data_IF_726683167861
#
_entry.id   IF_726683167861
#
_cell.length_a   1.000
_cell.length_b   1.000
_cell.length_c   1.000
_cell.angle_alpha   90.00
_cell.angle_beta   90.00
_cell.angle_gamma   90.00
#
_symmetry.space_group_name_H-M   'P 1'
#
loop_
_entity.id
_entity.type
_entity.pdbx_description
1 polymer ?
#
# COMPACT_ATOMS: atom_id res chain seq x y z
N UNK A 1 -6.36 5.57 -9.55
CA UNK A 1 -6.42 4.71 -10.42
C UNK A 1 -6.61 3.74 -9.38
N UNK A 2 -7.23 2.91 -9.69
CA UNK A 2 -7.85 1.71 -8.87
C UNK A 2 -6.91 0.26 -8.33
N UNK A 3 -6.14 0.43 -9.05
CA UNK A 3 -4.89 -0.87 -8.80
C UNK A 3 -4.11 -0.77 -7.71
N UNK A 4 -3.69 0.31 -7.03
CA UNK A 4 -3.08 0.73 -6.15
C UNK A 4 -3.69 0.50 -4.92
N UNK A 5 -5.12 0.87 -4.31
CA UNK A 5 -5.98 0.42 -3.47
C UNK A 5 -5.94 -1.02 -3.32
N UNK A 6 -6.51 -1.87 -4.63
CA UNK A 6 -6.53 -3.33 -5.34
C UNK A 6 -5.45 -4.11 -4.36
N UNK A 7 -4.38 -3.46 -4.74
CA UNK A 7 -3.41 -3.66 -4.24
C UNK A 7 -2.92 -4.06 -2.91
N UNK A 8 -2.79 -2.61 -2.32
CA UNK A 8 -3.07 -2.28 -0.86
C UNK A 8 -3.97 -3.41 -0.20
N UNK A 9 -5.23 -3.62 -0.23
CA UNK A 9 -6.27 -4.41 0.18
C UNK A 9 -5.96 -6.02 -0.12
N UNK A 10 -5.25 -6.47 -1.05
CA UNK A 10 -4.92 -7.48 -1.33
C UNK A 10 -3.61 -7.82 -0.29
N UNK A 11 -2.61 -6.87 0.10
CA UNK A 11 -1.71 -7.66 0.32
C UNK A 11 -1.80 -7.42 2.23
N UNK A 12 -2.58 -6.14 2.46
CA UNK A 12 -3.52 -6.31 3.80
C UNK A 12 -4.29 -7.72 4.14
N UNK A 13 -4.90 -8.05 3.10
CA UNK A 13 -5.88 -9.63 3.66
C UNK A 13 -4.99 -10.24 3.41
N UNK A 14 -3.33 -10.72 2.59
CA UNK A 14 -3.01 -11.49 3.03
C UNK A 14 -2.31 -11.75 4.49
N UNK A 15 -1.15 -10.70 4.62
CA UNK A 15 -0.45 -10.57 5.70
C UNK A 15 -1.05 -10.27 7.09
N UNK A 16 -2.39 -9.86 6.89
CA UNK A 16 -3.64 -9.49 7.92
C UNK A 16 -3.32 -8.43 8.70
N UNK A 17 -2.01 -7.55 8.92
CA UNK A 17 -2.78 -6.39 9.73
C UNK A 17 -3.97 -5.29 9.28
N UNK A 18 -4.22 -5.39 10.54
CA UNK A 18 -5.61 -3.74 10.42
C UNK A 18 -5.19 -2.98 9.46
N UNK A 19 -6.20 -1.63 9.13
CA UNK A 19 -5.80 -0.84 8.25
C UNK A 19 -5.56 -0.01 9.50
N UNK A 20 -5.78 -0.03 10.90
CA UNK A 20 -4.78 1.14 11.88
C UNK A 20 -3.77 0.68 11.89
N UNK A 21 -3.17 -0.75 12.27
CA UNK A 21 -1.75 -0.85 12.40
C UNK A 21 -0.86 -0.35 10.91
N UNK A 22 -1.20 -0.42 9.81
CA UNK A 22 -0.65 0.20 8.35
C UNK A 22 -0.57 1.23 8.98
N UNK A 23 -1.53 1.98 9.02
CA UNK A 23 -1.66 3.84 8.55
C UNK A 23 -0.65 4.24 10.08
N UNK A 24 -0.57 3.56 11.07
CA UNK A 24 0.34 4.05 12.31
C UNK A 24 1.94 3.81 11.52
N UNK A 25 2.17 2.54 11.32
CA UNK A 25 3.55 2.25 10.53
C UNK A 25 3.49 3.37 9.61
N UNK A 26 3.20 3.82 8.84
CA UNK A 26 3.73 4.81 7.68
C UNK A 26 3.45 6.21 8.54
N UNK A 27 2.44 6.24 8.89
CA UNK A 27 2.19 7.63 9.76
C UNK A 27 1.57 8.34 9.20
N UNK A 28 0.43 7.92 8.87
CA UNK A 28 -0.89 8.11 8.22
C UNK A 28 -2.04 8.19 9.43
N UNK A 29 -3.41 8.92 8.95
CA UNK A 29 -4.77 8.56 9.94
C UNK A 29 -5.04 7.02 9.42
N UNK A 30 -5.57 6.24 9.96
CA UNK A 30 -6.87 5.38 9.34
C UNK A 30 -7.70 5.78 8.11
N UNK A 31 -7.95 7.14 8.43
CA UNK A 31 -8.99 7.07 7.40
C UNK A 31 -8.16 7.81 6.26
N UNK A 32 -6.95 8.12 5.82
CA UNK A 32 -6.77 8.66 5.09
C UNK A 32 -5.93 6.78 4.14
N UNK A 33 -5.38 5.93 5.27
CA UNK A 33 -5.23 4.33 4.71
C UNK A 33 -6.50 3.79 4.01
N UNK A 34 -7.90 4.00 4.44
CA UNK A 34 -8.92 3.55 4.17
C UNK A 34 -9.15 4.62 2.67
N UNK A 35 -9.16 5.24 2.40
CA UNK A 35 -9.45 6.33 1.23
C UNK A 35 -8.29 5.63 0.21
N UNK A 36 -7.13 5.40 0.12
CA UNK A 36 -6.20 4.71 -0.55
C UNK A 36 -6.52 3.35 -0.98
N UNK A 37 -7.13 2.37 0.18
CA UNK A 37 -7.83 1.46 -0.60
C UNK A 37 -8.94 1.41 -1.15
N UNK A 38 -10.27 2.51 -1.18
CA UNK A 38 -11.11 2.65 -1.56
C UNK A 38 -10.77 3.28 -3.09
N UNK A 39 -9.66 3.54 -3.03
CA UNK A 39 -9.25 4.66 -4.79
C UNK A 39 -9.60 6.04 -5.09
N UNK A 40 -10.29 6.87 -3.55
CA UNK A 40 -10.59 8.17 -3.84
C UNK A 40 -9.90 8.82 -3.26
N UNK A 41 -8.58 8.72 -3.16
CA UNK A 41 -7.25 9.53 -3.32
C UNK A 41 -5.98 8.64 -3.54
N UNK A 42 -5.36 9.26 -3.59
CA UNK A 42 -3.56 8.70 -4.05
C UNK A 42 -3.07 8.78 -3.47
N UNK A 43 -1.71 8.36 -2.61
CA UNK A 43 -0.99 8.31 -1.78
C UNK A 43 0.21 9.11 -2.18
N UNK A 44 1.17 9.86 -2.08
CA UNK A 44 2.03 10.70 -2.07
C UNK A 44 3.35 9.46 -2.27
N UNK A 45 3.94 9.88 -3.24
CA UNK A 45 5.22 9.39 -3.60
C UNK A 45 5.93 8.56 -2.37
N UNK A 46 6.23 9.43 -1.08
CA UNK A 46 6.80 8.99 0.32
C UNK A 46 5.88 8.17 0.98
N UNK A 47 4.46 8.21 1.09
CA UNK A 47 3.63 7.24 1.27
C UNK A 47 3.60 5.94 0.59
N UNK A 48 3.47 6.19 -0.98
CA UNK A 48 3.94 4.82 -1.61
C UNK A 48 5.20 4.35 -1.55
N UNK A 49 6.18 4.65 -0.94
CA UNK A 49 7.27 4.33 -0.93
C UNK A 49 7.59 3.27 0.98
N UNK A 50 6.78 4.26 1.33
CA UNK A 50 6.66 3.30 2.93
C UNK A 50 5.87 2.15 3.21
N UNK A 51 4.44 2.27 2.41
CA UNK A 51 4.03 1.17 2.13
C UNK A 51 4.22 0.18 1.48
N UNK A 52 5.57 -0.06 0.43
CA UNK A 52 6.01 -0.86 -0.55
C UNK A 52 6.98 -1.56 0.94
N UNK A 53 7.71 -0.64 1.62
CA UNK A 53 8.57 -1.30 2.59
C UNK A 53 7.67 -1.74 3.56
N UNK A 54 6.64 -1.32 3.85
CA UNK A 54 6.38 -1.93 5.08
C UNK A 54 5.54 -3.59 4.82
N UNK A 55 4.98 -3.36 3.47
CA UNK A 55 4.17 -4.64 3.14
C UNK A 55 5.68 -6.11 2.32
N UNK A 56 7.00 -5.33 2.40
CA UNK A 56 8.21 -5.40 1.40
C UNK A 56 8.11 -6.38 0.00
N UNK A 57 7.57 -5.20 -0.65
CA UNK A 57 6.68 -5.39 -2.26
C UNK A 57 7.71 -4.53 -2.93
N UNK A 58 7.54 -4.12 -4.04
CA UNK A 58 8.35 -3.69 -5.16
C UNK A 58 7.57 -2.51 -4.73
N UNK A 59 8.28 -1.38 -5.51
CA UNK A 59 7.05 -0.25 -5.65
C UNK A 59 6.37 -0.60 -7.07
N UNK A 60 7.14 -0.82 -7.93
CA UNK A 60 6.18 -1.55 -9.49
C UNK A 60 5.42 -1.62 -8.84
N UNK A 61 5.50 -2.47 -7.99
CA UNK A 61 4.34 -3.80 -7.46
C UNK A 61 2.80 -3.27 -7.34
N UNK A 62 3.38 -2.33 -6.36
CA UNK A 62 2.47 -1.40 -5.71
C UNK A 62 1.50 -0.60 -6.55
N UNK A 63 2.19 0.29 -7.38
CA UNK A 63 1.74 1.36 -8.74
C UNK A 63 1.23 0.36 -9.61
N UNK A 64 1.50 -0.48 -10.00
CA UNK A 64 0.92 -1.79 -10.98
C UNK A 64 1.71 -1.83 -12.31
N UNK A 65 2.57 -1.05 -12.12
CA UNK A 65 3.92 -1.46 -13.39
C UNK A 65 5.13 -2.93 -13.24
N UNK A 66 4.33 -3.49 -12.84
CA UNK A 66 4.91 -5.16 -12.64
C UNK A 66 3.67 -5.78 -11.88
N UNK A 67 3.52 -7.48 -12.10
CA UNK A 67 3.15 -8.01 -11.82
C UNK A 67 3.75 -8.78 -10.43
N UNK A 68 4.94 -8.55 -10.74
CA UNK A 68 5.75 -9.87 -9.82
C UNK A 68 6.00 -8.44 -8.53
N UNK A 69 5.70 -8.98 -6.97
CA UNK A 69 5.84 -8.24 -5.78
C UNK A 69 7.25 -8.66 -4.95
N UNK A 70 7.76 -9.18 -6.14
CA UNK A 70 9.64 -9.11 -5.51
C UNK A 70 10.39 -8.05 -5.46
N UNK A 71 10.91 -7.56 -4.54
CA UNK A 71 12.59 -6.53 -4.54
C UNK A 71 12.96 -6.68 -5.00
N UNK A 72 13.87 -5.45 -5.94
CA UNK A 72 15.06 -5.96 -6.41
C UNK A 72 16.22 -5.79 -5.19
N UNK A 73 17.13 -6.57 -5.53
CA UNK A 73 18.19 -6.72 -4.55
C UNK A 73 18.90 -4.73 -4.65
#
# INVERSE_FOLDING_TARGET
>A
MAIIGERLKTLRLEKKPTQREIAEAVHITEVSYQRYEYGSVRPSLDTLIALADYFDVSLDYLVGRSDDPRRLP
#
